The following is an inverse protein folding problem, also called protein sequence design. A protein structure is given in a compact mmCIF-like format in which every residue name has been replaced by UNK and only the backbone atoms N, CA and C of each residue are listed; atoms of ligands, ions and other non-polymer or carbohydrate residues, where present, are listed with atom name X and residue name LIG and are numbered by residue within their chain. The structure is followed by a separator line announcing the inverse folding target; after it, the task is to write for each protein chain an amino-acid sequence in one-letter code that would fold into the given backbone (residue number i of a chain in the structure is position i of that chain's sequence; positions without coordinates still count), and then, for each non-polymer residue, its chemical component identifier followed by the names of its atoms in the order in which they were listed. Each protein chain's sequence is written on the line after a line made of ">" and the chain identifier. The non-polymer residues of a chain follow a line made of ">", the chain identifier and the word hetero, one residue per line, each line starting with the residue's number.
data_IF_931476118862
#
_entry.id   IF_931476118862
#
_cell.length_a   1.000
_cell.length_b   1.000
_cell.length_c   1.000
_cell.angle_alpha   90.00
_cell.angle_beta   90.00
_cell.angle_gamma   90.00
#
_symmetry.space_group_name_H-M   'P 1'
#
loop_
_entity.id
_entity.type
_entity.pdbx_description
1 polymer ?
#
# COMPACT_ATOMS: atom_id res chain seq x y z
N UNK A 1 -1.97 -7.05 14.52
CA UNK A 1 -1.04 -6.88 13.57
C UNK A 1 -0.28 -6.19 14.32
N UNK A 2 1.56 -5.68 13.72
CA UNK A 2 2.24 -4.65 14.32
C UNK A 2 3.40 -4.22 12.58
N UNK A 3 3.31 -3.11 12.28
CA UNK A 3 4.40 -2.46 11.49
C UNK A 3 5.24 -1.90 12.58
N UNK A 4 6.74 -2.63 12.18
CA UNK A 4 7.99 -2.03 12.81
C UNK A 4 9.08 -1.48 12.14
N UNK A 5 9.95 -0.73 12.50
CA UNK A 5 11.06 -0.08 12.02
C UNK A 5 12.33 -0.37 12.61
N UNK A 6 13.72 -0.65 12.22
CA UNK A 6 14.76 -0.81 12.90
C UNK A 6 15.37 0.08 12.79
N UNK A 7 15.34 1.33 11.79
CA UNK A 7 16.37 2.08 10.91
C UNK A 7 15.81 3.66 12.47
N UNK A 8 16.59 4.71 11.90
CA UNK A 8 16.83 6.03 12.39
C UNK A 8 16.51 6.70 11.84
N UNK A 9 15.42 6.79 10.82
CA UNK A 9 14.80 8.15 10.09
C UNK A 9 13.37 8.14 10.71
N UNK A 10 13.39 9.60 11.43
CA UNK A 10 12.38 9.88 12.50
C UNK A 10 10.78 10.15 11.48
N UNK A 11 11.24 10.82 10.23
CA UNK A 11 9.94 11.03 9.34
C UNK A 11 9.02 9.34 9.15
N UNK A 12 10.03 8.63 9.24
CA UNK A 12 9.61 6.86 8.76
C UNK A 12 9.22 6.47 10.37
N UNK A 13 9.88 6.25 11.18
CA UNK A 13 8.73 6.60 12.70
C UNK A 13 7.87 6.99 12.50
N UNK A 14 7.56 8.03 12.49
CA UNK A 14 6.41 9.04 12.55
C UNK A 14 5.68 8.14 11.45
N UNK A 15 5.42 8.08 10.20
CA UNK A 15 4.84 7.52 9.70
C UNK A 15 4.35 5.77 9.86
N UNK A 16 4.86 5.25 10.82
CA UNK A 16 4.93 3.58 11.19
C UNK A 16 4.13 3.97 12.21
N UNK A 17 4.05 4.92 13.30
CA UNK A 17 3.42 5.45 14.11
C UNK A 17 1.54 5.67 13.91
N UNK A 18 2.01 6.39 12.94
CA UNK A 18 0.55 6.55 11.84
C UNK A 18 0.08 5.19 11.72
N UNK A 19 0.34 4.97 10.75
CA UNK A 19 0.06 3.23 9.95
C UNK A 19 -0.34 2.13 11.11
N UNK A 20 0.40 2.72 12.00
CA UNK A 20 -0.64 1.51 13.33
C UNK A 20 -1.54 2.27 13.80
N UNK A 21 -1.83 3.14 14.56
CA UNK A 21 -2.71 4.11 14.50
C UNK A 21 -3.96 3.86 13.74
N UNK A 22 -4.08 4.03 12.53
CA UNK A 22 -5.20 3.94 11.45
C UNK A 22 -5.24 2.34 11.71
N UNK A 23 -4.17 1.63 11.45
CA UNK A 23 -4.85 0.37 11.42
C UNK A 23 -5.27 0.04 12.78
N UNK A 24 -5.31 0.36 13.62
CA UNK A 24 -5.84 0.34 14.92
C UNK A 24 -7.69 1.56 15.45
N UNK A 25 -7.73 1.92 14.33
CA UNK A 25 -8.89 2.70 14.19
C UNK A 25 -10.04 2.02 13.20
N UNK A 26 -10.94 1.85 14.11
CA UNK A 26 -13.04 1.31 13.89
C UNK A 26 -12.70 2.07 12.27
N UNK A 27 -12.93 3.33 12.19
CA UNK A 27 -13.08 4.28 11.40
C UNK A 27 -12.37 3.66 9.92
N UNK A 28 -11.29 4.02 9.97
CA UNK A 28 -10.85 3.38 8.68
C UNK A 28 -11.61 1.67 8.18
N UNK A 29 -11.29 0.83 9.19
CA UNK A 29 -12.47 -0.06 8.61
C UNK A 29 -13.69 0.29 8.11
N UNK A 30 -14.50 0.79 8.58
CA UNK A 30 -16.17 1.69 8.23
C UNK A 30 -15.29 1.72 7.07
N UNK A 31 -14.42 2.77 6.30
CA UNK A 31 -14.23 3.16 4.84
C UNK A 31 -14.23 2.39 4.41
N UNK A 32 -13.15 1.05 4.54
CA UNK A 32 -13.02 0.40 3.62
C UNK A 32 -14.36 -0.79 3.33
N UNK A 33 -15.05 -1.25 4.00
CA UNK A 33 -16.24 -1.69 4.03
C UNK A 33 -17.29 -0.87 3.38
N UNK A 34 -17.62 0.18 3.05
CA UNK A 34 -18.06 1.22 2.61
C UNK A 34 -17.68 1.41 1.13
N UNK A 35 -16.60 1.41 0.78
CA UNK A 35 -16.04 1.43 -0.73
C UNK A 35 -17.10 1.36 -2.03
N UNK A 36 -17.74 -0.06 -1.89
CA UNK A 36 -18.00 -0.42 -2.89
C UNK A 36 -17.17 -1.06 -3.50
N UNK A 37 -17.38 -1.84 -4.58
CA UNK A 37 -16.31 -3.54 -5.07
C UNK A 37 -15.05 -2.47 -5.82
N UNK A 38 -14.02 -3.23 -5.42
CA UNK A 38 -12.16 -3.25 -5.41
C UNK A 38 -12.25 -3.74 -6.90
N UNK A 39 -11.90 -2.87 -7.94
CA UNK A 39 -11.70 -3.74 -8.89
C UNK A 39 -10.45 -4.70 -8.82
N UNK A 40 -10.85 -5.66 -10.26
CA UNK A 40 -9.83 -6.93 -10.18
C UNK A 40 -9.74 -7.72 -8.77
N UNK A 41 -11.03 -7.57 -8.06
CA UNK A 41 -11.03 -8.40 -6.46
C UNK A 41 -12.22 -9.15 -6.86
N UNK A 42 -12.17 -10.65 -6.54
CA UNK A 42 -13.31 -11.49 -6.07
C UNK A 42 -14.18 -10.82 -4.56
N UNK A 43 -13.39 -10.30 -4.06
CA UNK A 43 -13.52 -10.28 -2.63
C UNK A 43 -14.65 -8.91 -2.52
N UNK A 44 -15.21 -8.93 -2.05
CA UNK A 44 -16.53 -7.54 -1.48
C UNK A 44 -15.68 -7.07 -0.70
N UNK A 45 -15.64 -5.46 -0.68
CA UNK A 45 -15.10 -4.73 0.29
C UNK A 45 -15.59 -4.84 1.53
N UNK A 46 -16.21 -5.80 2.36
CA UNK A 46 -16.22 -6.29 3.80
C UNK A 46 -15.86 -7.02 3.68
N UNK A 47 -15.07 -8.30 3.02
CA UNK A 47 -14.53 -9.04 3.08
C UNK A 47 -12.71 -8.69 3.36
N UNK A 48 -12.81 -7.85 2.50
CA UNK A 48 -11.51 -7.27 2.59
C UNK A 48 -11.16 -6.40 3.73
N UNK A 49 -11.66 -5.60 4.15
CA UNK A 49 -11.78 -5.22 5.17
C UNK A 49 -11.87 -5.61 6.58
N UNK A 50 -12.37 -7.15 6.52
CA UNK A 50 -12.41 -8.14 7.76
C UNK A 50 -11.52 -9.04 8.05
N UNK A 51 -10.38 -9.11 6.33
CA UNK A 51 -9.37 -9.82 6.49
C UNK A 51 -8.42 -9.54 6.94
N UNK A 52 -7.91 -8.03 6.23
CA UNK A 52 -6.96 -6.86 7.01
C UNK A 52 -6.89 -6.57 8.60
N UNK A 53 -8.64 -6.45 8.99
CA UNK A 53 -8.65 -5.83 10.35
C UNK A 53 -8.39 -7.59 11.47
N UNK A 54 -8.57 -8.54 10.75
CA UNK A 54 -8.29 -9.79 11.76
C UNK A 54 -7.05 -10.22 11.72
N UNK A 55 -6.33 -9.90 10.85
CA UNK A 55 -5.02 -9.96 10.16
C UNK A 55 -3.90 -10.11 11.58
N UNK A 56 -3.02 -11.01 11.49
CA UNK A 56 -2.02 -10.52 12.71
C UNK A 56 -0.47 -10.79 12.56
N UNK A 57 -0.72 -10.63 10.75
CA UNK A 57 0.14 -10.10 10.42
C UNK A 57 1.76 -9.01 11.13
N UNK A 58 2.91 -9.30 11.15
CA UNK A 58 3.72 -8.37 11.84
C UNK A 58 4.59 -8.28 10.70
N UNK A 59 4.95 -7.22 10.26
CA UNK A 59 5.62 -6.27 8.85
C UNK A 59 6.86 -5.55 9.52
N UNK A 60 8.30 -5.98 8.91
CA UNK A 60 9.07 -4.87 9.14
C UNK A 60 9.02 -4.31 7.55
N UNK A 61 9.56 -2.89 8.00
CA UNK A 61 9.69 -1.74 7.05
C UNK A 61 11.02 -1.96 6.77
N UNK A 62 11.67 -1.75 5.87
CA UNK A 62 13.48 -1.75 5.21
C UNK A 62 13.20 -0.67 4.20
N UNK A 63 14.10 -0.01 4.31
CA UNK A 63 15.16 0.81 3.62
C UNK A 63 15.56 0.14 2.40
N UNK A 64 15.40 0.32 0.92
CA UNK A 64 16.70 0.46 0.11
C UNK A 64 16.98 1.52 -0.51
N UNK A 65 18.13 1.23 -0.96
CA UNK A 65 18.75 2.14 -2.05
C UNK A 65 18.68 1.31 -3.66
N UNK A 66 18.05 2.20 -4.28
CA UNK A 66 17.44 1.88 -5.85
C UNK A 66 18.38 2.37 -6.63
N UNK A 67 18.99 1.01 -7.51
CA UNK A 67 20.36 1.48 -8.46
C UNK A 67 20.06 2.25 -9.60
N UNK A 68 19.11 2.49 -9.68
CA UNK A 68 19.06 3.87 -10.58
C UNK A 68 18.10 5.04 -9.83
N UNK A 69 19.03 6.41 -10.13
CA UNK A 69 19.17 7.62 -9.48
C UNK A 69 17.70 8.15 -9.55
N UNK A 70 17.05 8.46 -10.85
CA UNK A 70 15.71 8.37 -11.10
C UNK A 70 14.41 7.81 -10.79
N UNK A 71 14.59 6.75 -9.88
CA UNK A 71 13.56 5.28 -9.75
C UNK A 71 12.16 6.49 -9.03
N UNK A 72 11.37 6.15 -9.43
CA UNK A 72 10.36 6.92 -8.78
C UNK A 72 9.50 5.91 -7.44
N UNK A 73 9.87 4.71 -7.78
CA UNK A 73 9.26 3.66 -6.54
C UNK A 73 9.49 4.30 -4.92
N UNK A 74 8.04 4.15 -4.73
CA UNK A 74 8.46 5.36 -3.29
C UNK A 74 7.99 3.81 -2.43
N UNK A 75 7.59 2.54 -2.47
CA UNK A 75 8.00 1.35 -1.73
C UNK A 75 7.53 0.37 -2.78
N UNK A 76 7.68 -0.80 -1.92
CA UNK A 76 7.40 -1.95 -2.24
C UNK A 76 7.41 -3.56 -1.34
N UNK A 77 6.66 -4.07 -2.13
CA UNK A 77 6.10 -5.58 -0.92
C UNK A 77 7.08 -6.88 -2.54
N UNK A 78 7.44 -7.97 -1.79
CA UNK A 78 7.65 -9.37 -2.27
C UNK A 78 6.89 -10.18 -1.58
N UNK A 79 6.61 -11.28 -2.54
CA UNK A 79 6.13 -12.46 -1.69
C UNK A 79 7.06 -13.05 -1.16
N UNK A 80 8.46 -13.52 -1.54
CA UNK A 80 9.49 -14.44 -1.02
C UNK A 80 9.65 -13.68 0.24
N UNK A 81 9.90 -12.73 0.57
CA UNK A 81 9.55 -11.61 2.05
C UNK A 81 8.63 -11.47 2.59
N UNK A 82 7.11 -12.14 2.78
CA UNK A 82 6.20 -11.90 2.69
C UNK A 82 6.08 -10.59 4.18
N UNK A 83 6.82 -10.74 5.27
CA UNK A 83 6.65 -10.20 6.52
C UNK A 83 7.90 -8.60 6.40
N UNK A 84 7.97 -7.94 4.83
CA UNK A 84 8.88 -7.22 4.82
C UNK A 84 8.36 -5.91 3.42
N UNK A 85 8.14 -4.72 4.29
CA UNK A 85 8.25 -3.56 2.75
C UNK A 85 9.55 -3.28 2.91
N UNK A 86 9.44 -2.50 1.69
CA UNK A 86 10.57 -1.66 1.36
C UNK A 86 10.77 -0.75 0.75
N UNK A 87 10.94 0.49 1.75
CA UNK A 87 10.92 2.08 1.16
C UNK A 87 12.67 2.54 0.26
N UNK A 88 11.79 3.45 -0.66
CA UNK A 88 13.23 3.35 -1.14
C UNK A 88 13.75 4.68 -0.40
N UNK A 89 15.22 4.88 -0.37
CA UNK A 89 15.55 5.62 0.49
C UNK A 89 15.90 7.19 0.21
N UNK A 90 15.47 7.11 -1.65
CA UNK A 90 15.42 8.58 -2.07
C UNK A 90 14.29 9.17 -2.13
N UNK A 91 13.07 8.47 -1.18
CA UNK A 91 11.82 9.15 -1.11
C UNK A 91 10.92 9.02 -0.02
N UNK A 92 12.30 9.20 0.93
CA UNK A 92 11.60 9.18 2.12
C UNK A 92 11.48 10.63 2.83
N UNK A 93 12.01 11.78 2.28
CA UNK A 93 11.51 12.65 2.04
C UNK A 93 10.36 13.81 1.85
N UNK A 94 9.54 13.06 1.40
CA UNK A 94 7.98 13.48 0.99
C UNK A 94 7.47 13.24 2.11
N UNK A 95 6.38 13.96 2.50
CA UNK A 95 5.44 13.93 3.61
C UNK A 95 4.56 13.08 4.25
N UNK A 96 4.81 12.88 5.77
CA UNK A 96 5.10 12.01 6.19
C UNK A 96 3.40 11.21 6.07
N UNK A 97 2.35 12.00 5.97
CA UNK A 97 1.11 11.09 5.11
C UNK A 97 1.27 10.58 4.18
N UNK A 98 2.24 10.92 3.44
CA UNK A 98 1.97 10.30 1.72
C UNK A 98 2.78 9.15 2.05
N UNK A 99 3.96 8.87 2.79
CA UNK A 99 4.59 7.76 3.49
C UNK A 99 4.09 6.68 4.19
N UNK A 100 2.86 7.55 5.08
CA UNK A 100 2.11 6.18 5.36
C UNK A 100 1.03 5.55 4.85
N UNK A 101 0.60 6.91 3.60
CA UNK A 101 -0.30 5.90 2.17
C UNK A 101 0.59 4.72 1.82
N UNK A 102 2.03 5.00 1.46
CA UNK A 102 2.99 3.37 0.58
C UNK A 102 3.15 2.77 1.35
N UNK A 103 2.82 2.64 2.94
CA UNK A 103 3.34 1.49 3.99
C UNK A 103 2.19 0.80 4.20
N UNK A 104 0.98 1.37 3.83
CA UNK A 104 -0.88 1.10 4.27
C UNK A 104 -0.90 0.10 3.21
N UNK A 105 -0.13 0.78 1.80
CA UNK A 105 -0.50 -0.04 0.38
C UNK A 105 0.29 -0.97 0.39
N UNK A 106 1.16 -0.85 0.42
CA UNK A 106 2.24 -2.30 0.58
C UNK A 106 1.54 -3.12 1.81
N UNK A 107 1.28 -2.74 2.77
CA UNK A 107 0.91 -3.83 3.92
C UNK A 107 -0.57 -4.51 3.90
N UNK A 108 -1.29 -3.87 2.84
CA UNK A 108 -2.58 -4.78 2.38
C UNK A 108 -1.94 -5.75 1.33
N UNK A 109 -0.92 -5.63 0.46
CA UNK A 109 -0.62 -6.50 -0.42
C UNK A 109 0.36 -7.59 -0.04
N UNK A 110 0.86 -7.28 1.29
CA UNK A 110 1.41 -8.45 2.43
C UNK A 110 0.54 -9.21 3.24
N UNK A 111 -0.95 -8.57 3.65
CA UNK A 111 -1.85 -9.20 3.97
C UNK A 111 -2.53 -9.95 3.04
N UNK A 112 -2.98 -9.66 1.87
CA UNK A 112 -3.21 -10.66 0.77
C UNK A 112 -2.71 -11.78 0.46
N UNK A 113 -1.69 -11.26 0.46
CA UNK A 113 -0.52 -12.62 0.46
C UNK A 113 -0.55 -14.31 1.74
N UNK A 114 -0.53 -13.00 2.95
CA UNK A 114 -0.86 -14.11 3.59
C UNK A 114 -2.20 -14.96 3.98
N UNK A 115 -3.08 -14.43 3.73
CA UNK A 115 -4.62 -14.57 3.37
C UNK A 115 -4.56 -15.86 2.24
N UNK A 116 -4.10 -15.80 1.27
CA UNK A 116 -3.84 -16.77 0.20
C UNK A 116 -2.59 -16.66 -0.60
N UNK A 117 -1.75 -17.59 0.05
CA UNK A 117 -0.17 -17.48 -0.60
C UNK A 117 0.29 -18.02 -1.97
N UNK A 118 -1.02 -18.44 -2.83
CA UNK A 118 -1.13 -18.84 -3.88
C UNK A 118 -1.26 -17.43 -5.37
N UNK A 119 -2.10 -16.39 -4.36
CA UNK A 119 -2.20 -15.44 -5.23
C UNK A 119 -2.18 -13.93 -4.66
N UNK A 120 -2.69 -13.13 -5.63
CA UNK A 120 -2.74 -11.41 -4.83
C UNK A 120 -4.20 -11.25 -5.47
N UNK A 121 -5.03 -11.08 -4.44
CA UNK A 121 -6.32 -11.39 -5.22
C UNK A 121 -7.24 -9.91 -4.74
N UNK A 122 -6.75 -9.04 -4.13
CA UNK A 122 -7.30 -7.73 -3.46
C UNK A 122 -6.89 -6.72 -4.73
N UNK A 123 -6.96 -7.48 -5.99
CA UNK A 123 -7.10 -6.12 -7.34
C UNK A 123 -5.84 -6.00 -7.75
N UNK A 124 -4.49 -6.65 -7.76
CA UNK A 124 -3.26 -6.07 -7.86
C UNK A 124 -3.00 -6.36 -9.50
N UNK A 125 -3.37 -7.61 -10.13
CA UNK A 125 -3.28 -7.81 -11.88
C UNK A 125 -4.44 -7.84 -12.89
N UNK A 126 -4.35 -6.00 -13.12
CA UNK A 126 -5.85 -5.65 -13.73
C UNK A 126 -5.07 -4.84 -14.96
N UNK A 127 -5.53 -4.96 -15.91
CA UNK A 127 -5.62 -3.58 -16.87
C UNK A 127 -5.91 -1.75 -16.78
N UNK A 128 -6.20 -1.66 -15.72
CA UNK A 128 -6.88 -0.88 -14.68
C UNK A 128 -6.03 -0.63 -13.41
N UNK A 129 -5.06 0.19 -13.19
CA UNK A 129 -4.58 0.22 -11.39
C UNK A 129 -5.69 1.07 -10.87
N UNK A 130 -6.80 1.47 -11.50
CA UNK A 130 -7.96 2.44 -10.95
C UNK A 130 -8.63 1.78 -9.97
N UNK A 131 -9.10 2.42 -8.90
CA UNK A 131 -10.21 1.73 -7.96
C UNK A 131 -9.25 0.03 -7.54
N UNK A 132 -8.62 -0.22 -6.88
CA UNK A 132 -8.11 -1.26 -6.92
C UNK A 132 -7.59 -1.62 -4.98
N UNK A 133 -7.70 -2.07 -3.95
CA UNK A 133 -7.48 -2.58 -2.70
C UNK A 133 -6.92 -1.40 -2.05
N UNK A 134 -5.33 -2.12 -2.51
CA UNK A 134 -3.90 -1.33 -2.44
C UNK A 134 -4.02 0.18 -2.12
N UNK A 135 -4.81 0.78 -3.32
CA UNK A 135 -4.31 2.11 -4.10
C UNK A 135 -5.22 3.32 -3.11
N UNK A 136 -6.51 2.29 -2.88
CA UNK A 136 -7.92 3.38 -2.14
C UNK A 136 -7.67 3.26 -0.85
N UNK A 137 -7.31 1.89 -0.38
CA UNK A 137 -6.68 1.78 1.59
C UNK A 137 -5.90 2.23 1.52
N UNK A 138 -4.58 2.46 1.04
CA UNK A 138 -3.85 3.57 1.47
C UNK A 138 -4.19 4.99 1.51
N UNK A 139 -5.17 5.70 0.48
CA UNK A 139 -5.78 6.87 0.01
C UNK A 139 -6.30 7.03 1.56
N UNK A 140 -7.33 6.22 1.71
CA UNK A 140 -8.16 6.36 3.08
C UNK A 140 -7.21 6.49 4.20
N UNK A 141 -6.17 5.99 4.32
CA UNK A 141 -5.33 5.94 5.32
C UNK A 141 -4.39 7.80 5.47
N UNK A 142 -3.95 8.05 4.02
CA UNK A 142 -3.31 9.61 4.08
C UNK A 142 -4.61 10.61 4.66
N UNK A 143 -6.20 10.18 3.75
CA UNK A 143 -7.41 11.34 4.07
C UNK A 143 -7.23 11.07 5.82
N UNK A 144 -7.33 9.96 6.76
CA UNK A 144 -7.62 10.03 7.48
C UNK A 144 -6.14 11.10 8.92
N UNK A 145 -5.48 10.93 8.08
CA UNK A 145 -4.25 11.72 9.10
C UNK A 145 -4.29 13.41 8.52
N UNK A 146 -4.88 13.38 7.63
CA UNK A 146 -4.95 14.81 6.97
C UNK A 146 -6.29 15.75 8.19
N UNK A 147 -6.52 14.88 8.66
CA UNK A 147 -8.10 15.78 9.85
C UNK A 147 -9.01 15.67 8.98
N UNK A 148 -9.73 15.02 7.61
CA UNK A 148 -10.74 15.70 7.07
C UNK A 148 -12.01 14.84 7.43
N UNK A 149 -11.93 14.72 8.80
CA UNK A 149 -13.50 14.32 9.21
C UNK A 149 -14.60 14.84 8.94
N UNK A 150 -15.41 15.16 7.34
CA UNK A 150 -16.65 15.46 7.31
C UNK A 150 -17.03 14.65 5.77
N UNK A 151 -18.25 14.37 5.74
CA UNK A 151 -18.67 14.54 4.94
C UNK A 151 -19.01 14.12 3.67
N UNK A 152 -18.06 14.76 2.63
CA UNK A 152 -17.32 14.33 1.17
C UNK A 152 -16.92 12.92 0.33
N UNK A 153 -16.89 12.36 1.18
CA UNK A 153 -16.08 10.96 1.56
C UNK A 153 -16.10 10.43 0.07
N UNK A 154 -16.81 10.20 -0.99
CA UNK A 154 -17.04 9.05 -2.07
C UNK A 154 -16.07 10.65 -3.68
N UNK A 155 -16.35 11.94 -3.24
CA UNK A 155 -16.05 12.70 -4.43
C UNK A 155 -14.47 12.78 -4.12
N UNK A 156 -14.37 13.23 -2.84
CA UNK A 156 -12.91 13.06 -2.70
C UNK A 156 -11.12 11.96 -3.10
N UNK A 157 -12.11 10.87 -2.27
CA UNK A 157 -11.36 9.63 -2.68
C UNK A 157 -10.93 9.61 -4.31
N UNK A 158 -12.30 9.57 -5.40
CA UNK A 158 -11.93 9.52 -6.71
C UNK A 158 -10.99 10.57 -6.79
N UNK A 159 -11.11 11.91 -6.35
CA UNK A 159 -9.90 12.88 -7.00
C UNK A 159 -8.31 12.52 -6.26
N UNK A 160 -8.71 11.88 -5.25
CA UNK A 160 -7.38 11.89 -4.82
C UNK A 160 -6.55 10.04 -5.82
N UNK A 161 -7.87 9.30 -5.89
CA UNK A 161 -7.17 8.37 -6.13
C UNK A 161 -6.70 8.67 -8.08
N UNK A 162 -7.49 9.64 -8.86
CA UNK A 162 -7.11 10.11 -9.83
C UNK A 162 -5.50 10.65 -10.15
N UNK A 163 -5.54 11.55 -9.10
CA UNK A 163 -3.80 12.59 -8.87
C UNK A 163 -2.96 11.24 -8.69
N UNK A 164 -3.20 9.85 -7.88
CA UNK A 164 -2.30 9.38 -8.01
C UNK A 164 -1.87 7.92 -8.88
N UNK A 165 -2.41 8.22 -9.86
CA UNK A 165 -2.33 7.33 -11.19
C UNK A 165 -0.89 7.56 -11.57
N UNK A 166 -0.39 6.53 -11.97
CA UNK A 166 0.12 5.37 -12.87
C UNK A 166 0.90 4.27 -12.96
N UNK A 167 0.63 3.00 -12.84
CA UNK A 167 1.81 1.88 -13.09
C UNK A 167 1.13 1.08 -14.45
N UNK A 168 2.56 0.28 -14.62
CA UNK A 168 2.52 -0.60 -16.31
C UNK A 168 3.29 -1.87 -15.66
N UNK A 169 2.59 -2.98 -16.38
CA UNK A 169 3.64 -3.73 -16.33
C UNK A 169 4.37 -3.92 -17.59
N UNK A 170 5.84 -4.41 -17.45
CA UNK A 170 6.47 -4.51 -18.69
C UNK A 170 7.63 -5.68 -18.75
N UNK A 171 7.96 -7.11 -19.11
CA UNK A 171 8.66 -7.83 -18.95
C UNK A 171 9.81 -8.35 -18.20
N UNK A 172 9.70 -9.10 -17.48
CA UNK A 172 10.81 -10.08 -16.67
C UNK A 172 11.51 -10.85 -17.72
N UNK A 173 12.28 -9.99 -18.30
CA UNK A 173 13.28 -10.54 -19.51
C UNK A 173 15.05 -10.53 -18.59
N UNK A 174 14.83 -10.19 -17.67
CA UNK A 174 16.28 -10.25 -16.78
C UNK A 174 16.42 -10.43 -15.15
N UNK A 175 15.65 -11.59 -14.70
CA UNK A 175 15.69 -11.86 -13.19
C UNK A 175 15.19 -13.35 -13.26
N UNK A 176 15.24 -14.26 -12.47
CA UNK A 176 15.03 -15.70 -12.33
C UNK A 176 13.69 -16.38 -11.80
N UNK A 177 12.86 -16.69 -12.89
CA UNK A 177 11.63 -17.02 -12.48
C UNK A 177 11.16 -17.74 -11.58
N UNK A 178 11.55 -18.05 -10.28
CA UNK A 178 11.19 -18.41 -9.00
C UNK A 178 10.80 -16.86 -8.07
N UNK A 179 11.25 -15.66 -8.91
CA UNK A 179 10.75 -14.80 -8.08
C UNK A 179 10.27 -13.66 -8.43
N UNK A 180 8.29 -13.99 -8.01
CA UNK A 180 7.39 -12.94 -8.62
C UNK A 180 7.70 -11.71 -7.87
N UNK A 181 8.69 -10.69 -8.11
CA UNK A 181 9.15 -9.26 -8.04
C UNK A 181 7.55 -8.60 -8.37
N UNK A 182 7.25 -8.08 -6.93
CA UNK A 182 6.76 -6.92 -6.94
C UNK A 182 7.74 -5.54 -7.20
N UNK A 183 8.23 -5.38 -8.37
CA UNK A 183 9.19 -4.46 -8.29
C UNK A 183 8.29 -3.12 -9.43
N UNK A 184 8.14 -1.95 -8.66
CA UNK A 184 7.66 -1.00 -9.42
C UNK A 184 8.78 -0.13 -9.94
N UNK A 185 8.19 0.60 -11.12
CA UNK A 185 9.20 1.53 -11.58
C UNK A 185 8.47 2.84 -12.58
N UNK A 186 8.66 3.98 -12.13
CA UNK A 186 8.22 4.90 -13.60
C UNK A 186 9.07 6.21 -13.90
N UNK A 187 8.58 7.01 -14.54
CA UNK A 187 9.39 8.23 -15.13
C UNK A 187 8.36 9.43 -15.30
N UNK A 188 9.10 10.61 -14.80
CA UNK A 188 7.89 12.18 -14.39
C UNK A 188 8.64 12.60 -15.87
N UNK A 189 8.07 12.96 -16.58
CA UNK A 189 8.41 14.12 -17.56
C UNK A 189 8.31 15.58 -16.80
#
# INVERSE_FOLDING_TARGET
>A
MRINYKGKFSQIITAIEDANDILNSEEFYQLISNHGDFNCSDFSSEDISNIIKKSKLEVEVKIYKPRWRYSKVLGYFIKSKPNKIFLNSRKIYRDTNSITNTIIHEYVHAVDNDNNSNAIEFGHICQSFTNTAPYVIGSYAEFLMEGNATTEIPNLINALVEQNHMCIQEDINALDSADLFIIEEHRVL
#
